data_IF_097111119570
#
_entry.id   IF_097111119570
#
_cell.length_a   1.000
_cell.length_b   1.000
_cell.length_c   1.000
_cell.angle_alpha   90.00
_cell.angle_beta   90.00
_cell.angle_gamma   90.00
#
_symmetry.space_group_name_H-M   'P 1'
#
loop_
_entity.id
_entity.type
_entity.pdbx_description
1 polymer ?
#
# COMPACT_ATOMS: atom_id res chain seq x y z
N UNK A 1 -13.51 8.12 -2.21
CA UNK A 1 -12.47 9.08 -1.87
C UNK A 1 -11.89 10.01 -2.57
N UNK A 2 -11.81 11.02 -2.35
CA UNK A 2 -11.59 12.27 -3.43
C UNK A 2 -10.24 11.75 -4.58
N UNK A 3 -9.33 11.50 -3.79
CA UNK A 3 -8.09 11.27 -4.76
C UNK A 3 -7.92 9.80 -5.66
N UNK A 4 -8.76 8.71 -5.09
CA UNK A 4 -9.47 7.65 -6.29
C UNK A 4 -10.22 8.16 -7.25
N UNK A 5 -11.22 9.21 -7.02
CA UNK A 5 -11.86 10.11 -8.33
C UNK A 5 -10.98 10.72 -9.23
N UNK A 6 -10.30 11.43 -8.35
CA UNK A 6 -9.28 12.44 -9.25
C UNK A 6 -8.21 11.47 -10.35
N UNK A 7 -7.50 10.47 -9.75
CA UNK A 7 -6.63 9.81 -10.40
C UNK A 7 -7.39 8.99 -11.57
N UNK A 8 -9.00 8.57 -11.31
CA UNK A 8 -9.81 8.03 -12.66
C UNK A 8 -10.49 8.95 -13.19
N UNK A 9 -10.06 10.11 -13.06
CA UNK A 9 -10.78 11.15 -14.04
C UNK A 9 -9.68 11.61 -15.05
N UNK A 10 -8.41 11.58 -14.35
CA UNK A 10 -7.02 12.04 -15.25
C UNK A 10 -6.74 11.13 -15.93
N UNK A 11 -6.75 9.49 -15.10
CA UNK A 11 -7.12 8.65 -16.44
C UNK A 11 -7.74 8.59 -17.59
N UNK A 12 -8.97 9.13 -17.27
CA UNK A 12 -9.56 8.83 -18.41
C UNK A 12 -9.36 9.80 -19.76
N UNK A 13 -8.95 11.01 -19.22
CA UNK A 13 -9.18 12.16 -19.64
C UNK A 13 -7.50 12.23 -20.32
N UNK A 14 -6.28 11.32 -20.10
CA UNK A 14 -5.48 11.09 -20.99
C UNK A 14 -5.33 9.63 -21.45
N UNK A 15 -6.25 8.83 -21.16
CA UNK A 15 -6.61 7.50 -22.41
C UNK A 15 -5.86 6.27 -21.58
N UNK A 16 -5.46 6.60 -20.21
CA UNK A 16 -4.79 6.36 -19.53
C UNK A 16 -5.29 4.86 -18.20
N UNK A 17 -6.76 4.46 -18.57
CA UNK A 17 -7.50 3.81 -17.62
C UNK A 17 -6.65 2.46 -17.05
N UNK A 18 -6.33 2.13 -17.38
CA UNK A 18 -5.79 0.79 -16.77
C UNK A 18 -4.77 0.93 -15.67
N UNK A 19 -3.83 1.92 -15.84
CA UNK A 19 -3.24 2.05 -14.41
C UNK A 19 -3.61 2.77 -13.83
N UNK A 20 -4.77 3.95 -13.79
CA UNK A 20 -5.45 4.79 -13.30
C UNK A 20 -6.72 3.40 -12.50
N UNK A 21 -7.17 2.77 -13.04
CA UNK A 21 -7.87 1.46 -12.36
C UNK A 21 -7.04 0.56 -11.20
N UNK A 22 -5.82 0.44 -12.16
CA UNK A 22 -4.96 -0.39 -10.70
C UNK A 22 -4.55 0.51 -9.69
N UNK A 23 -4.38 1.68 -9.68
CA UNK A 23 -4.04 2.87 -8.42
C UNK A 23 -5.41 2.58 -7.89
N UNK A 24 -6.36 2.64 -8.28
CA UNK A 24 -8.04 3.00 -7.31
C UNK A 24 -8.01 1.82 -6.41
N UNK A 25 -7.80 0.78 -7.09
CA UNK A 25 -7.85 -0.96 -6.47
C UNK A 25 -6.79 -0.96 -5.52
N UNK A 26 -5.53 -0.67 -5.99
CA UNK A 26 -4.98 -0.65 -5.01
C UNK A 26 -4.91 0.21 -3.48
N UNK A 27 -5.54 1.74 -3.70
CA UNK A 27 -5.65 2.15 -2.82
C UNK A 27 -7.05 2.19 -2.20
N UNK A 28 -7.97 1.58 -2.75
CA UNK A 28 -9.21 0.90 -2.21
C UNK A 28 -8.82 0.07 -1.08
N UNK A 29 -8.22 -0.87 -1.43
CA UNK A 29 -7.40 -2.63 -0.92
C UNK A 29 -6.39 -2.21 0.23
N UNK A 30 -5.64 -1.08 0.21
CA UNK A 30 -5.23 -0.42 1.44
C UNK A 30 -5.97 -0.13 2.65
N UNK A 31 -6.76 0.73 2.75
CA UNK A 31 -7.89 1.43 3.58
C UNK A 31 -8.65 -0.13 4.70
N UNK A 32 -8.71 -1.00 3.68
CA UNK A 32 -9.40 -2.33 5.17
C UNK A 32 -8.42 -2.74 5.70
N UNK A 33 -6.92 -2.73 5.28
CA UNK A 33 -6.07 -3.49 5.80
C UNK A 33 -5.54 -2.66 7.22
N UNK A 34 -5.20 -1.31 6.63
CA UNK A 34 -5.05 -0.63 7.87
C UNK A 34 -6.25 -0.40 9.50
N UNK A 35 -7.26 -0.70 8.88
CA UNK A 35 -8.36 -0.71 9.95
C UNK A 35 -8.51 -2.07 10.46
N UNK A 36 -8.35 -3.07 9.59
CA UNK A 36 -8.19 -4.66 10.03
C UNK A 36 -6.76 -5.12 10.61
N UNK A 37 -6.05 -4.72 10.43
CA UNK A 37 -4.64 -5.23 10.71
C UNK A 37 -4.08 -5.41 12.11
N UNK A 38 -4.27 -3.89 13.36
CA UNK A 38 -4.41 -4.17 14.01
C UNK A 38 -5.53 -4.85 15.13
N UNK A 39 -6.49 -5.62 14.75
CA UNK A 39 -7.83 -6.36 15.22
C UNK A 39 -7.03 -7.56 14.75
N UNK A 40 -6.61 -7.81 13.82
CA UNK A 40 -5.92 -9.07 13.54
C UNK A 40 -4.99 -9.69 14.80
N UNK A 41 -3.47 -8.19 14.88
CA UNK A 41 -2.83 -8.25 15.87
C UNK A 41 -2.94 -8.24 17.54
N UNK A 42 -4.80 -8.39 18.26
CA UNK A 42 -4.96 -8.61 18.95
C UNK A 42 -4.90 -7.09 19.64
N UNK A 43 -5.20 -5.99 18.93
CA UNK A 43 -5.70 -4.70 19.02
C UNK A 43 -6.94 -4.48 18.91
N UNK A 44 -7.45 -3.27 18.69
CA UNK A 44 -8.81 -2.43 18.19
C UNK A 44 -8.85 -2.62 16.75
N UNK A 45 -9.94 -2.52 15.84
CA UNK A 45 -9.83 -1.84 14.74
C UNK A 45 -9.66 -0.41 14.27
N UNK A 46 -9.06 0.22 13.80
CA UNK A 46 -8.21 1.46 13.41
C UNK A 46 -9.60 2.04 12.66
N UNK A 47 -10.53 2.83 13.00
CA UNK A 47 -11.30 3.58 12.01
C UNK A 47 -11.14 4.75 12.36
N UNK A 48 -10.60 5.41 13.17
CA UNK A 48 -10.94 6.94 13.19
C UNK A 48 -10.22 7.77 12.41
N UNK A 49 -9.03 7.05 11.18
CA UNK A 49 -9.12 8.21 9.84
C UNK A 49 -9.65 8.27 8.78
N UNK A 50 -10.63 7.33 9.00
CA UNK A 50 -11.40 7.22 8.10
C UNK A 50 -12.21 8.38 7.35
N UNK A 51 -12.75 9.11 8.30
CA UNK A 51 -13.51 10.57 8.51
C UNK A 51 -12.50 11.76 7.93
N UNK A 52 -11.30 11.72 7.98
CA UNK A 52 -10.34 12.69 7.33
C UNK A 52 -9.99 12.93 6.05
N UNK A 53 -10.70 14.41 6.04
CA UNK A 53 -9.99 15.76 6.80
C UNK A 53 -11.39 15.83 7.78
N UNK A 54 -12.38 15.48 7.63
CA UNK A 54 -13.86 15.93 8.54
C UNK A 54 -13.62 15.84 9.99
N UNK A 55 -12.72 14.47 10.29
CA UNK A 55 -12.62 14.66 11.90
C UNK A 55 -10.88 14.68 12.05
N UNK A 56 -11.05 15.53 12.85
CA UNK A 56 -9.31 15.87 13.80
C UNK A 56 -8.47 14.26 13.79
N UNK A 57 -7.90 14.44 13.08
CA UNK A 57 -6.78 12.56 14.10
C UNK A 57 -6.78 13.15 15.13
N UNK A 58 -6.72 12.44 16.46
CA UNK A 58 -5.84 12.36 17.64
C UNK A 58 -4.82 12.95 18.11
N UNK A 59 -4.43 13.81 18.43
CA UNK A 59 -3.11 14.49 18.96
C UNK A 59 -2.67 13.70 19.45
N UNK A 60 -1.41 12.42 18.76
CA UNK A 60 -0.43 11.85 19.23
C UNK A 60 0.47 11.89 18.04
N UNK A 61 0.29 12.95 17.91
CA UNK A 61 1.99 13.53 16.53
C UNK A 61 3.32 13.25 17.66
N UNK A 62 3.64 11.74 17.31
CA UNK A 62 4.98 11.66 18.38
C UNK A 62 6.03 12.91 17.83
N UNK A 63 6.95 12.79 19.49
CA UNK A 63 7.61 14.38 19.88
C UNK A 63 9.07 14.38 18.71
N UNK A 64 9.19 13.17 18.51
CA UNK A 64 10.26 13.27 17.21
C UNK A 64 9.98 11.74 15.98
N UNK A 65 10.31 11.60 15.07
CA UNK A 65 10.49 10.98 14.20
C UNK A 65 11.19 10.26 14.06
N UNK A 66 12.22 9.85 14.28
CA UNK A 66 13.81 8.97 14.46
C UNK A 66 13.37 7.99 15.47
N UNK A 67 13.02 8.36 17.48
CA UNK A 67 12.55 7.43 18.15
C UNK A 67 11.58 6.93 17.64
N UNK A 68 10.21 7.48 17.03
CA UNK A 68 8.95 6.77 16.99
C UNK A 68 9.50 5.86 16.15
N UNK A 69 10.19 5.78 14.99
CA UNK A 69 10.52 5.03 13.98
C UNK A 69 11.16 3.73 14.63
N UNK A 70 11.92 3.69 15.65
CA UNK A 70 12.49 2.89 16.49
C UNK A 70 11.59 1.74 17.23
N UNK A 71 10.73 2.91 17.76
CA UNK A 71 9.75 1.91 18.67
C UNK A 71 9.14 1.07 17.43
N UNK A 72 8.39 1.57 16.55
CA UNK A 72 7.77 0.51 15.70
C UNK A 72 8.93 -1.00 15.25
N UNK A 73 10.15 -0.60 14.89
CA UNK A 73 11.05 -1.60 14.66
C UNK A 73 11.02 -2.21 15.73
N UNK A 74 11.03 -2.02 17.03
CA UNK A 74 11.26 -2.57 18.55
C UNK A 74 10.07 -3.59 18.36
N UNK A 75 8.55 -2.66 17.88
CA UNK A 75 7.48 -3.41 18.11
C UNK A 75 7.70 -4.77 16.90
N UNK A 76 7.81 -4.87 15.76
CA UNK A 76 8.14 -4.99 15.14
C UNK A 76 8.61 -6.84 15.17
N UNK A 77 9.99 -6.37 15.59
CA UNK A 77 10.96 -7.32 16.21
C UNK A 77 10.46 -7.97 17.20
N UNK A 78 9.64 -7.30 18.30
CA UNK A 78 8.57 -7.88 19.56
C UNK A 78 7.92 -9.20 18.93
N UNK A 79 7.13 -8.75 17.53
CA UNK A 79 6.37 -9.49 17.21
C UNK A 79 6.57 -10.88 16.37
N UNK A 80 7.96 -10.81 16.24
CA UNK A 80 8.55 -12.33 15.58
C UNK A 80 8.72 -13.13 16.65
N UNK A 81 9.01 -12.88 17.78
CA UNK A 81 9.35 -13.76 18.92
C UNK A 81 8.18 -14.12 19.39
N UNK A 82 7.09 -13.57 18.32
CA UNK A 82 5.51 -14.35 18.93
C UNK A 82 4.83 -15.41 18.20
N UNK A 83 4.46 -16.57 18.67
CA UNK A 83 3.90 -17.52 17.61
C UNK A 83 3.09 -17.47 16.49
N UNK A 84 2.29 -16.22 16.50
CA UNK A 84 1.81 -15.82 15.14
C UNK A 84 2.51 -15.22 14.49
N UNK A 85 4.04 -15.05 14.32
CA UNK A 85 4.81 -14.53 13.04
C UNK A 85 4.85 -15.94 12.20
N UNK A 86 5.13 -17.00 12.80
CA UNK A 86 5.06 -17.32 11.07
C UNK A 86 3.85 -18.03 10.41
N UNK A 87 2.51 -18.32 11.19
CA UNK A 87 1.18 -17.83 10.37
C UNK A 87 1.35 -16.18 9.71
N UNK A 88 1.58 -15.24 9.95
CA UNK A 88 2.17 -13.95 9.69
C UNK A 88 3.00 -14.21 8.28
N UNK A 89 3.96 -14.78 8.12
CA UNK A 89 5.42 -14.71 7.14
C UNK A 89 4.79 -15.69 5.88
N UNK A 90 3.92 -16.63 6.43
CA UNK A 90 3.69 -17.71 5.00
C UNK A 90 2.16 -16.91 4.92
N UNK A 91 1.04 -16.02 5.45
CA UNK A 91 0.29 -14.99 4.58
C UNK A 91 0.79 -14.72 4.27
N UNK A 92 1.91 -13.68 4.35
CA UNK A 92 2.72 -12.68 3.06
C UNK A 92 3.24 -12.90 2.22
N UNK A 93 4.06 -14.17 2.46
CA UNK A 93 4.77 -14.97 1.51
C UNK A 93 4.17 -15.47 0.66
N UNK A 94 2.92 -16.23 0.83
CA UNK A 94 1.87 -16.66 -0.18
C UNK A 94 1.39 -15.57 -0.96
N UNK A 95 0.92 -14.18 -0.78
CA UNK A 95 0.58 -13.23 -1.40
C UNK A 95 1.78 -12.74 -2.14
N UNK A 96 2.44 -12.66 -1.88
CA UNK A 96 3.89 -11.77 -2.90
C UNK A 96 4.04 -13.09 -3.70
N UNK A 97 3.84 -14.42 -3.02
CA UNK A 97 3.87 -15.81 -4.26
C UNK A 97 2.81 -15.65 -4.93
N UNK A 98 1.62 -15.44 -4.94
CA UNK A 98 0.51 -15.06 -5.71
C UNK A 98 0.40 -13.74 -6.79
N UNK A 99 0.96 -12.86 -6.28
CA UNK A 99 1.37 -11.87 -7.37
C UNK A 99 2.49 -11.35 -8.41
N UNK A 100 3.43 -12.22 -8.02
CA UNK A 100 4.31 -12.28 -8.64
C UNK A 100 4.25 -13.89 -9.46
N UNK A 101 3.04 -14.81 -9.77
CA UNK A 101 3.22 -15.61 -10.36
C UNK A 101 1.52 -14.87 -11.55
N UNK A 102 0.95 -14.04 -10.71
CA UNK A 102 -0.01 -13.16 -11.70
C UNK A 102 0.75 -12.77 -12.80
N UNK A 103 1.93 -11.65 -12.13
CA UNK A 103 2.64 -10.69 -12.48
C UNK A 103 3.32 -11.73 -13.83
N UNK A 104 3.99 -12.96 -13.65
CA UNK A 104 4.65 -13.56 -14.54
C UNK A 104 3.46 -14.36 -15.86
N UNK A 105 2.37 -14.54 -15.72
CA UNK A 105 1.24 -14.87 -16.36
C UNK A 105 0.69 -13.62 -17.05
N UNK A 106 0.76 -12.24 -17.00
CA UNK A 106 0.41 -11.27 -17.29
C UNK A 106 1.29 -10.58 -18.17
N UNK A 107 2.35 -11.19 -18.49
CA UNK A 107 3.97 -10.75 -19.47
C UNK A 107 4.64 -9.00 -18.82
N UNK A 108 4.32 -8.84 -17.42
CA UNK A 108 5.28 -8.01 -16.72
C UNK A 108 4.31 -6.62 -17.09
N UNK A 109 3.78 -6.14 -16.60
CA UNK A 109 2.82 -4.87 -16.79
C UNK A 109 3.89 -3.85 -16.13
N UNK A 110 4.43 -2.74 -16.54
CA UNK A 110 5.45 -1.97 -16.52
C UNK A 110 6.82 -1.24 -16.53
N UNK A 111 7.22 -3.14 -17.24
CA UNK A 111 8.25 -3.20 -17.54
C UNK A 111 8.88 -2.51 -18.81
N UNK A 112 7.66 -2.67 -20.03
CA UNK A 112 7.57 -2.58 -21.14
C UNK A 112 8.27 -0.67 -21.44
N UNK A 113 7.02 0.04 -20.39
CA UNK A 113 7.23 1.20 -20.37
C UNK A 113 8.84 2.25 -19.87
N UNK A 114 9.19 1.34 -18.84
CA UNK A 114 10.45 1.79 -18.29
C UNK A 114 11.38 1.28 -19.80
N UNK A 115 11.50 0.46 -20.15
CA UNK A 115 11.96 0.41 -21.68
C UNK A 115 12.50 0.73 -22.50
N UNK A 116 11.17 1.84 -23.13
CA UNK A 116 10.62 2.45 -23.96
C UNK A 116 11.07 3.65 -23.58
N UNK A 117 11.12 4.23 -22.22
CA UNK A 117 11.82 5.79 -22.02
C UNK A 117 13.47 5.62 -22.18
N UNK A 118 14.19 4.13 -21.60
CA UNK A 118 15.49 4.51 -21.97
C UNK A 118 15.72 4.87 -23.53
N UNK A 119 15.10 4.10 -24.53
CA UNK A 119 15.38 3.76 -25.60
C UNK A 119 14.82 5.79 -26.77
N UNK A 120 14.63 7.00 -25.73
CA UNK A 120 14.32 7.74 -26.89
C UNK A 120 15.49 8.66 -26.96
N UNK A 121 16.05 8.16 -28.17
CA UNK A 121 17.10 9.19 -28.96
C UNK A 121 16.25 10.74 -28.33
N UNK A 122 17.58 12.01 -27.91
CA UNK A 122 17.22 13.08 -27.76
C UNK A 122 17.29 13.45 -29.25
N UNK A 123 16.05 14.24 -29.83
CA UNK A 123 15.79 14.81 -30.76
C UNK A 123 16.29 15.98 -30.32
N UNK A 124 17.84 16.81 -30.67
CA UNK A 124 17.83 18.08 -30.69
C UNK A 124 17.19 18.57 -32.11
#
# INVERSE_FOLDING_TARGET
MPLGLVVLAVGILLERERPALAFVVGYLSHRPDDVLYPAVLGGGPKVWFLPWPLRAAPTRSPPAALPHVLGLVEQFAGFFASPLSVGYLLAEASLLGFAAWLWSRDGRPGLESTAAATNRPERL
#
